data_IF_389097828461
#
_entry.id   IF_389097828461
#
_cell.length_a   1.000
_cell.length_b   1.000
_cell.length_c   1.000
_cell.angle_alpha   90.00
_cell.angle_beta   90.00
_cell.angle_gamma   90.00
#
_symmetry.space_group_name_H-M   'P 1'
#
loop_
_entity.id
_entity.type
_entity.pdbx_description
1 polymer ?
#
# COMPACT_ATOMS: atom_id res chain seq x y z
N UNK A 1 7.27 -6.36 -23.09
CA UNK A 1 6.21 -5.48 -22.78
C UNK A 1 5.50 -5.93 -21.59
N UNK A 2 5.51 -5.64 -20.30
CA UNK A 2 4.44 -5.94 -18.99
C UNK A 2 3.92 -5.19 -18.84
N UNK A 3 2.38 -5.16 -18.80
CA UNK A 3 1.41 -4.08 -18.72
C UNK A 3 1.03 -4.42 -17.49
N UNK A 4 0.97 -3.06 -16.46
CA UNK A 4 0.77 -3.06 -14.96
C UNK A 4 -0.19 -3.00 -15.13
N UNK A 5 -1.40 -3.20 -14.58
CA UNK A 5 -2.84 -2.36 -14.23
C UNK A 5 -2.95 -1.99 -13.06
N UNK A 6 -3.23 -0.68 -12.96
CA UNK A 6 -3.67 0.11 -11.61
C UNK A 6 -5.61 0.03 -11.70
N UNK A 7 -5.67 -0.39 -10.57
CA UNK A 7 -7.28 -0.34 -9.75
C UNK A 7 -7.32 0.26 -8.65
N UNK A 8 -8.36 0.92 -8.42
CA UNK A 8 -9.19 1.01 -6.99
C UNK A 8 -9.67 -0.65 -6.14
N UNK A 9 -8.91 -0.80 -5.36
CA UNK A 9 -9.25 -2.08 -4.85
C UNK A 9 -10.68 -2.26 -4.37
N UNK A 10 -11.38 -2.86 -4.71
CA UNK A 10 -12.78 -2.73 -3.79
C UNK A 10 -12.81 -4.00 -2.75
N UNK A 11 -12.54 -4.95 -3.02
CA UNK A 11 -11.85 -5.78 -2.56
C UNK A 11 -10.42 -6.96 -2.58
N UNK A 12 -9.80 -6.03 -1.87
CA UNK A 12 -8.20 -6.83 -2.11
C UNK A 12 -8.74 -8.07 -0.99
N UNK A 13 -7.69 -9.36 -1.67
CA UNK A 13 -7.91 -9.79 -0.89
C UNK A 13 -6.77 -9.47 0.58
N UNK A 14 -7.66 -9.47 1.54
CA UNK A 14 -6.31 -8.81 2.75
C UNK A 14 -4.88 -9.37 2.49
N UNK A 15 -5.15 -10.54 2.74
CA UNK A 15 -3.62 -11.20 2.78
C UNK A 15 -2.81 -11.31 1.48
N UNK A 16 -3.66 -10.83 0.41
CA UNK A 16 -2.40 -10.28 -0.79
C UNK A 16 -1.50 -8.79 -0.68
N UNK A 17 -2.72 -8.22 -0.10
CA UNK A 17 -1.83 -6.73 0.78
C UNK A 17 -0.54 -7.26 1.56
N UNK A 18 -1.15 -7.57 2.54
CA UNK A 18 -0.12 -7.52 3.53
C UNK A 18 1.46 -8.72 3.04
N UNK A 19 0.90 -9.45 1.99
CA UNK A 19 1.73 -10.12 1.32
C UNK A 19 2.91 -9.18 0.56
N UNK A 20 2.11 -8.36 -0.05
CA UNK A 20 2.73 -7.22 -0.96
C UNK A 20 3.90 -6.60 -0.27
N UNK A 21 3.11 -5.70 1.10
CA UNK A 21 3.95 -5.16 2.39
C UNK A 21 4.85 -5.86 2.75
N UNK A 22 4.77 -7.37 3.25
CA UNK A 22 5.82 -8.22 3.53
C UNK A 22 6.90 -8.14 2.34
N UNK A 23 6.62 -8.46 1.40
CA UNK A 23 7.75 -8.63 0.22
C UNK A 23 8.75 -7.53 0.05
N UNK A 24 8.03 -6.55 -0.18
CA UNK A 24 8.31 -5.19 -0.59
C UNK A 24 9.92 -4.76 0.65
N UNK A 25 9.58 -5.13 2.07
CA UNK A 25 10.22 -4.54 3.12
C UNK A 25 11.20 -5.72 3.50
N UNK A 26 11.17 -7.04 3.02
CA UNK A 26 11.94 -7.88 3.66
C UNK A 26 11.90 -8.60 5.05
N UNK A 27 12.55 -9.48 5.15
CA UNK A 27 12.03 -10.11 6.55
C UNK A 27 12.37 -9.37 7.81
N UNK A 28 13.02 -8.35 8.06
CA UNK A 28 12.93 -7.66 9.09
C UNK A 28 12.12 -6.55 9.58
N UNK A 29 11.81 -5.82 7.86
CA UNK A 29 10.82 -4.58 8.35
C UNK A 29 9.41 -5.20 7.94
N UNK A 30 9.02 -6.05 7.11
CA UNK A 30 7.87 -6.86 6.08
C UNK A 30 6.92 -6.66 7.34
N UNK A 31 7.30 -8.11 8.55
CA UNK A 31 6.11 -8.36 9.52
C UNK A 31 5.68 -7.11 10.65
N UNK A 32 6.63 -5.65 10.46
CA UNK A 32 6.43 -4.48 11.36
C UNK A 32 5.49 -3.73 10.21
N UNK A 33 5.95 -3.49 9.00
CA UNK A 33 5.06 -2.56 7.87
C UNK A 33 3.49 -3.22 8.00
N UNK A 34 2.99 -5.05 7.40
CA UNK A 34 2.24 -5.27 6.99
C UNK A 34 1.18 -5.40 8.37
N UNK A 35 1.87 -5.56 9.67
CA UNK A 35 1.54 -5.42 10.14
C UNK A 35 0.24 -3.59 10.80
N UNK A 36 1.33 -2.98 10.76
CA UNK A 36 0.62 -1.63 10.86
C UNK A 36 -0.47 -1.40 9.41
N UNK A 37 0.10 -1.87 8.04
CA UNK A 37 -1.31 -1.65 7.31
C UNK A 37 -2.16 -2.30 7.53
N UNK A 38 -2.28 -3.84 8.20
CA UNK A 38 -3.30 -4.61 8.85
C UNK A 38 -4.09 -3.87 9.98
N UNK A 39 -3.37 -3.37 10.78
CA UNK A 39 -4.04 -2.11 11.32
C UNK A 39 -5.04 -1.00 10.87
N UNK A 40 -4.34 -0.42 10.25
CA UNK A 40 -4.60 0.68 9.30
C UNK A 40 -6.16 0.38 8.73
N UNK A 41 -5.71 -0.80 8.07
CA UNK A 41 -7.54 -1.30 7.09
C UNK A 41 -8.68 -1.50 8.48
N UNK A 42 -8.37 -1.54 9.38
CA UNK A 42 -9.56 -1.86 10.39
C UNK A 42 -9.40 -0.54 11.39
N UNK A 43 -8.91 0.14 11.23
CA UNK A 43 -9.32 1.72 11.58
C UNK A 43 -10.26 2.81 11.03
N UNK A 44 -11.46 2.86 11.66
CA UNK A 44 -12.61 3.65 11.00
C UNK A 44 -11.60 5.09 11.17
N UNK A 45 -10.91 6.33 11.99
CA UNK A 45 -10.30 7.50 11.80
C UNK A 45 -9.68 7.12 10.72
N UNK A 46 -9.10 6.81 10.01
CA UNK A 46 -8.35 6.67 8.67
C UNK A 46 -9.35 6.80 7.36
N UNK A 47 -10.64 6.48 7.74
CA UNK A 47 -11.99 6.96 6.81
C UNK A 47 -11.79 8.41 6.41
N UNK A 48 -12.68 8.59 5.15
CA UNK A 48 -12.19 7.86 4.15
C UNK A 48 -11.26 7.11 3.71
N UNK A 49 -11.32 5.83 3.11
CA UNK A 49 -9.58 5.33 2.72
C UNK A 49 -9.93 5.18 1.30
N UNK A 50 -8.75 5.19 0.36
CA UNK A 50 -8.36 5.07 -1.11
C UNK A 50 -7.04 3.75 -0.95
N UNK A 51 -7.69 2.80 -1.57
CA UNK A 51 -6.94 1.24 -1.59
C UNK A 51 -6.89 1.96 -3.36
N UNK A 52 -5.39 1.64 -3.78
CA UNK A 52 -4.74 1.21 -4.92
C UNK A 52 -4.12 -0.27 -5.04
N UNK A 53 -4.30 -0.72 -5.92
CA UNK A 53 -3.58 -1.91 -6.06
C UNK A 53 -3.06 -2.12 -7.49
N UNK A 54 -1.60 -2.34 -7.88
CA UNK A 54 -1.01 -3.04 -8.91
C UNK A 54 -1.17 -4.13 -9.12
N UNK A 55 -1.59 -4.67 -10.64
CA UNK A 55 -1.54 -6.07 -10.86
C UNK A 55 -0.67 -6.40 -12.41
N UNK A 56 0.55 -7.04 -11.99
CA UNK A 56 0.98 -7.40 -13.29
C UNK A 56 1.09 -8.98 -13.53
N UNK A 57 0.51 -9.73 -14.36
CA UNK A 57 0.37 -10.76 -14.87
C UNK A 57 -0.51 -11.53 -14.34
N UNK A 58 -2.22 -10.58 -13.56
CA UNK A 58 -2.87 -10.87 -12.79
C UNK A 58 -2.17 -11.07 -11.02
N UNK A 59 -1.46 -10.91 -10.94
CA UNK A 59 -1.14 -11.00 -9.38
C UNK A 59 -0.39 -9.47 -9.06
N UNK A 60 -0.94 -9.52 -8.00
CA UNK A 60 -0.53 -8.10 -7.50
C UNK A 60 0.75 -8.13 -6.45
N UNK A 61 1.12 -6.99 -7.30
CA UNK A 61 2.67 -6.52 -7.72
C UNK A 61 2.89 -5.27 -6.47
N UNK A 62 1.74 -4.30 -6.33
CA UNK A 62 1.92 -3.22 -5.47
C UNK A 62 0.65 -3.06 -4.07
N UNK A 63 0.58 -2.58 -3.67
CA UNK A 63 -0.49 -1.16 -3.16
C UNK A 63 -0.27 -0.35 -2.47
N UNK A 64 -0.87 0.56 -2.23
CA UNK A 64 -0.81 2.43 -1.91
C UNK A 64 -2.19 2.61 -0.99
N UNK A 65 -1.86 2.81 0.08
CA UNK A 65 -3.26 3.25 0.56
C UNK A 65 -2.99 4.64 1.28
N UNK A 66 -4.36 5.13 1.41
CA UNK A 66 -4.27 6.46 1.83
C UNK A 66 -5.76 6.80 2.68
N UNK A 67 -5.16 7.30 3.85
CA UNK A 67 -6.02 7.47 4.84
C UNK A 67 -6.44 9.17 4.65
N UNK A 68 -7.65 9.44 5.64
CA UNK A 68 -7.95 10.75 6.15
C UNK A 68 -7.76 10.83 7.58
N UNK A 69 -6.79 11.91 7.61
CA UNK A 69 -5.75 12.79 8.32
C UNK A 69 -6.52 14.27 9.17
N UNK A 70 -6.51 14.70 10.53
CA UNK A 70 -6.73 15.42 10.62
C UNK A 70 -5.57 16.54 10.77
N UNK A 71 -5.52 18.20 10.27
CA UNK A 71 -4.55 18.78 10.86
C UNK A 71 -4.64 20.31 11.44
N UNK A 72 -3.99 20.13 12.31
CA UNK A 72 -3.98 21.00 13.22
C UNK A 72 -3.69 23.12 12.53
N UNK A 73 -4.97 23.72 12.95
CA UNK A 73 -4.98 25.36 12.41
C UNK A 73 -3.83 25.49 12.48
N UNK A 74 -3.66 26.67 10.12
CA UNK A 74 -2.51 27.00 10.78
C UNK A 74 -1.06 26.30 10.42
N UNK A 75 -1.24 25.12 10.10
CA UNK A 75 0.07 24.21 9.68
C UNK A 75 -0.12 24.01 8.01
N UNK A 76 0.81 23.77 7.20
CA UNK A 76 0.61 23.75 5.90
C UNK A 76 1.18 22.18 5.86
N UNK A 77 -0.24 21.48 5.67
CA UNK A 77 0.45 20.10 5.45
C UNK A 77 1.32 19.78 4.33
N UNK A 78 2.24 18.87 4.15
CA UNK A 78 2.77 18.24 2.99
C UNK A 78 2.80 16.81 3.72
N UNK A 79 2.42 15.94 2.26
CA UNK A 79 2.73 14.78 2.31
C UNK A 79 3.37 13.55 1.20
N UNK A 80 4.59 13.30 1.54
CA UNK A 80 5.48 12.63 0.42
C UNK A 80 5.50 10.88 0.86
N UNK A 81 5.25 10.71 -0.43
CA UNK A 81 4.97 8.94 -0.66
C UNK A 81 6.12 8.80 -1.01
N UNK A 82 7.25 8.11 -0.52
CA UNK A 82 8.43 7.53 -0.45
C UNK A 82 8.25 6.04 -0.76
N UNK A 83 7.75 5.47 -2.33
CA UNK A 83 7.85 4.04 -2.30
C UNK A 83 9.44 3.80 -2.46
N UNK A 84 9.50 2.98 -1.50
CA UNK A 84 11.09 2.16 -1.60
C UNK A 84 10.98 1.44 -2.54
N UNK A 85 11.33 0.97 -3.42
CA UNK A 85 11.46 0.09 -5.02
C UNK A 85 11.74 -1.42 -3.89
N UNK A 86 10.38 -2.16 -4.00
CA UNK A 86 10.40 -3.80 -4.23
C UNK A 86 9.85 -4.10 -4.92
N UNK A 87 10.23 -4.23 -5.92
CA UNK A 87 9.71 -5.02 -7.26
C UNK A 87 10.24 -6.36 -7.51
N UNK A 88 9.68 -7.67 -6.36
CA UNK A 88 9.90 -8.61 -7.28
C UNK A 88 9.45 -8.75 -8.66
N UNK A 89 10.77 -9.57 -9.22
CA UNK A 89 11.26 -9.48 -10.57
C UNK A 89 11.68 -8.12 -11.25
N UNK A 90 13.18 -8.22 -12.35
CA UNK A 90 13.58 -7.50 -12.79
C UNK A 90 12.84 -6.66 -13.24
N UNK A 91 12.67 -5.85 -13.81
CA UNK A 91 12.04 -5.15 -14.61
C UNK A 91 12.81 -5.09 -15.67
N UNK A 92 12.53 -5.80 -17.19
CA UNK A 92 13.37 -6.01 -18.22
C UNK A 92 13.66 -4.99 -18.88
#
# INVERSE_FOLDING_TARGET
MNVVQIRVSRDPGRDSILAVHRSAFGDDEGPVISGLVDETLDDPTGEPILSLVAELDNELAGHVLFTSVEIEPGKQPSAFMALQHGIEGECP
#
